data_IF_259992555365
#
_entry.id   IF_259992555365
#
_cell.length_a   1.000
_cell.length_b   1.000
_cell.length_c   1.000
_cell.angle_alpha   90.00
_cell.angle_beta   90.00
_cell.angle_gamma   90.00
#
_symmetry.space_group_name_H-M   'P 1'
#
loop_
_entity.id
_entity.type
_entity.pdbx_description
1 polymer ?
#
# COMPACT_ATOMS: atom_id res chain seq x y z
N UNK A 1 -10.57 -4.20 4.73
CA UNK A 1 -10.06 -3.77 6.22
C UNK A 1 -10.30 -2.30 6.15
N UNK A 2 -10.28 -1.80 7.48
CA UNK A 2 -9.84 -0.64 7.58
C UNK A 2 -8.15 0.42 7.20
N UNK A 3 -8.71 0.87 6.52
CA UNK A 3 -6.78 1.71 6.09
C UNK A 3 -6.81 2.89 6.04
N UNK A 4 -5.79 4.05 6.83
CA UNK A 4 -5.34 5.64 6.77
C UNK A 4 -4.24 5.78 5.64
N UNK A 5 -4.11 6.64 5.21
CA UNK A 5 -3.28 7.67 4.28
C UNK A 5 -3.42 8.75 4.48
N UNK A 6 -1.69 9.16 5.01
CA UNK A 6 -1.51 10.70 5.03
C UNK A 6 -0.79 10.83 4.04
N UNK A 7 -1.65 12.09 3.87
CA UNK A 7 -0.63 13.30 2.32
C UNK A 7 -2.21 12.83 1.68
N UNK A 8 -2.32 14.02 1.11
CA UNK A 8 -3.41 14.35 -0.21
C UNK A 8 -2.72 14.79 -1.72
N UNK A 9 -1.28 14.47 -1.45
CA UNK A 9 -0.79 14.75 -2.96
C UNK A 9 -0.64 13.93 -3.80
N UNK A 10 -0.52 13.45 -5.22
CA UNK A 10 -0.79 12.66 -5.94
C UNK A 10 -0.50 11.51 -5.77
N UNK A 11 -0.03 10.91 -4.95
CA UNK A 11 0.26 9.35 -4.32
C UNK A 11 -0.28 8.95 -3.77
N UNK A 12 -0.43 9.92 -2.64
CA UNK A 12 -1.55 9.17 -0.99
C UNK A 12 -3.35 9.47 -2.04
N UNK A 13 -3.72 10.25 -2.94
CA UNK A 13 -4.50 10.20 -3.52
C UNK A 13 -5.24 9.22 -4.19
N UNK A 14 -3.92 8.98 -5.31
CA UNK A 14 -4.06 8.10 -6.24
C UNK A 14 -4.10 6.65 -5.23
N UNK A 15 -3.37 6.14 -4.27
CA UNK A 15 -3.51 5.07 -3.07
C UNK A 15 -4.79 4.69 -2.77
N UNK A 16 -5.58 5.69 -2.22
CA UNK A 16 -6.67 5.86 -1.27
C UNK A 16 -7.56 5.55 -2.52
N UNK A 17 -7.95 5.81 -3.70
CA UNK A 17 -8.64 5.55 -4.79
C UNK A 17 -8.74 4.33 -4.97
N UNK A 18 -7.15 3.47 -5.28
CA UNK A 18 -7.64 1.83 -5.69
C UNK A 18 -7.37 1.27 -4.31
N UNK A 19 -7.30 1.66 -3.58
CA UNK A 19 -7.79 0.76 -2.04
C UNK A 19 -9.56 1.02 -2.08
N UNK A 20 -9.91 1.96 -2.19
CA UNK A 20 -11.17 2.11 -1.86
C UNK A 20 -12.11 1.12 -3.16
N UNK A 21 -11.37 1.22 -3.93
CA UNK A 21 -12.05 0.32 -5.09
C UNK A 21 -11.84 -1.18 -5.69
N UNK A 22 -10.65 -1.84 -4.19
CA UNK A 22 -10.44 -2.30 -3.80
C UNK A 22 -10.67 -3.31 -2.41
N UNK A 23 -12.12 -2.51 -2.25
CA UNK A 23 -12.90 -2.78 -1.36
C UNK A 23 -12.72 -2.36 -0.03
N UNK A 24 -11.49 -1.81 0.47
CA UNK A 24 -10.98 -1.19 1.58
C UNK A 24 -12.00 -0.36 2.11
N UNK A 25 -12.11 0.23 3.77
CA UNK A 25 -12.47 1.54 4.04
C UNK A 25 -11.10 2.36 4.44
N UNK A 26 -11.42 3.08 3.58
CA UNK A 26 -10.03 4.40 3.87
C UNK A 26 -10.44 5.64 4.46
N UNK A 27 -9.72 6.32 5.03
CA UNK A 27 -9.57 7.46 5.27
C UNK A 27 -8.67 7.96 4.92
N UNK A 28 -8.60 8.96 4.36
CA UNK A 28 -7.86 10.00 3.59
C UNK A 28 -7.33 11.11 4.57
N UNK A 29 -6.46 11.40 5.01
CA UNK A 29 -5.94 12.78 6.20
C UNK A 29 -4.95 13.28 5.32
N UNK A 30 -5.26 15.02 5.48
CA UNK A 30 -4.10 15.79 5.50
C UNK A 30 -4.35 17.18 6.24
N UNK A 31 -3.28 17.34 6.67
CA UNK A 31 -3.57 18.73 7.42
C UNK A 31 -3.68 20.40 6.82
N UNK A 32 -3.63 19.84 5.30
CA UNK A 32 -4.02 21.20 4.25
C UNK A 32 -5.30 21.34 3.61
N UNK A 33 -6.77 21.71 4.17
CA UNK A 33 -7.66 21.87 3.78
C UNK A 33 -8.06 22.03 2.13
N UNK A 34 -6.94 22.87 1.87
CA UNK A 34 -6.91 22.89 0.07
C UNK A 34 -6.50 22.13 -0.45
N UNK A 35 -5.89 21.38 0.21
CA UNK A 35 -5.20 19.41 -1.00
C UNK A 35 -6.47 18.66 -0.66
N UNK A 36 -7.11 19.35 0.06
CA UNK A 36 -8.70 18.04 0.22
C UNK A 36 -9.86 18.83 -0.43
N UNK A 37 -9.93 20.29 -0.51
CA UNK A 37 -11.00 20.86 -1.69
C UNK A 37 -10.56 20.80 -3.29
N UNK A 38 -9.38 20.71 -3.61
CA UNK A 38 -8.70 20.05 -4.70
C UNK A 38 -9.08 18.92 -5.19
N UNK A 39 -9.27 17.82 -4.75
CA UNK A 39 -10.13 16.36 -4.60
C UNK A 39 -11.41 16.35 -5.08
N UNK A 40 -12.29 17.34 -4.16
CA UNK A 40 -13.91 17.27 -4.56
C UNK A 40 -13.98 18.31 -5.87
N UNK A 41 -12.93 19.16 -6.33
CA UNK A 41 -13.11 19.72 -7.42
C UNK A 41 -13.16 19.36 -8.74
N UNK A 42 -11.97 18.08 -8.42
CA UNK A 42 -11.40 17.23 -9.66
C UNK A 42 -9.96 17.98 -10.00
N UNK A 43 -9.71 18.68 -9.84
CA UNK A 43 -8.69 19.61 -9.96
C UNK A 43 -7.23 18.94 -10.21
N UNK A 44 -7.41 17.99 -8.73
CA UNK A 44 -5.92 17.42 -9.57
C UNK A 44 -5.56 15.98 -10.40
N UNK A 45 -6.79 15.28 -11.37
CA UNK A 45 -6.45 13.97 -11.40
C UNK A 45 -5.65 14.53 -12.68
N UNK A 46 -4.33 14.48 -13.29
CA UNK A 46 -3.27 14.23 -14.39
C UNK A 46 -3.30 13.15 -15.04
N UNK A 47 -3.62 12.34 -14.21
CA UNK A 47 -4.10 10.16 -14.21
C UNK A 47 -5.22 10.07 -14.78
N UNK A 48 -5.34 9.29 -16.04
CA UNK A 48 -5.94 8.60 -16.36
C UNK A 48 -6.86 7.59 -15.38
N UNK A 49 -8.21 7.58 -15.44
CA UNK A 49 -9.27 6.56 -14.54
C UNK A 49 -9.43 7.00 -13.03
N UNK A 50 -8.39 8.11 -12.36
CA UNK A 50 -8.22 8.51 -11.31
C UNK A 50 -9.07 9.26 -10.46
N UNK A 51 -10.15 9.90 -11.59
CA UNK A 51 -11.13 10.73 -11.26
C UNK A 51 -12.37 9.99 -11.17
N UNK A 52 -12.65 8.44 -11.65
CA UNK A 52 -13.96 7.92 -11.42
C UNK A 52 -13.67 6.98 -10.32
N UNK A 53 -12.50 6.38 -9.61
CA UNK A 53 -12.08 5.57 -8.84
C UNK A 53 -12.30 6.73 -7.78
N UNK A 54 -12.21 7.82 -7.27
CA UNK A 54 -11.95 9.07 -6.54
C UNK A 54 -13.60 9.04 -6.33
N UNK A 55 -14.39 9.50 -7.55
CA UNK A 55 -15.82 9.57 -7.47
C UNK A 55 -16.75 8.69 -6.81
N UNK A 56 -16.26 7.49 -7.29
CA UNK A 56 -16.52 6.16 -6.71
C UNK A 56 -16.78 5.85 -5.05
N UNK A 57 -15.63 6.05 -4.83
CA UNK A 57 -14.80 5.88 -3.54
C UNK A 57 -15.00 6.95 -2.36
N UNK A 58 -15.68 8.08 -2.84
CA UNK A 58 -16.85 9.17 -2.12
C UNK A 58 -17.85 8.76 -1.91
N UNK A 59 -18.57 8.37 -3.08
CA UNK A 59 -20.31 8.06 -3.33
C UNK A 59 -20.33 7.02 -2.79
N UNK A 60 -19.60 6.22 -2.63
CA UNK A 60 -19.77 4.63 -1.79
C UNK A 60 -19.45 5.09 -0.26
N UNK A 61 -18.76 6.05 0.01
CA UNK A 61 -18.78 5.89 1.90
C UNK A 61 -17.18 5.25 1.90
N UNK A 62 -16.56 4.28 0.62
CA UNK A 62 -15.34 3.78 1.06
C UNK A 62 -14.13 5.07 1.32
N UNK A 63 -13.99 5.76 0.97
CA UNK A 63 -13.12 6.60 1.04
C UNK A 63 -13.64 8.36 1.52
N UNK A 64 -12.88 8.39 2.79
CA UNK A 64 -13.52 9.02 3.41
C UNK A 64 -12.04 10.65 3.36
N UNK A 65 -11.83 11.18 2.55
CA UNK A 65 -11.18 12.22 2.93
C UNK A 65 -11.74 13.35 4.69
N UNK A 66 -10.48 13.56 5.05
CA UNK A 66 -10.74 14.52 6.44
C UNK A 66 -9.48 15.46 6.74
N UNK A 67 -9.26 16.47 7.15
CA UNK A 67 -8.52 16.96 8.62
C UNK A 67 -8.14 17.02 9.65
N UNK A 68 -9.59 15.95 10.45
CA UNK A 68 -9.73 15.47 11.41
C UNK A 68 -8.68 13.83 11.86
N UNK A 69 -7.31 14.43 12.59
CA UNK A 69 -6.33 13.37 12.92
C UNK A 69 -6.88 12.55 12.94
N UNK A 70 -7.80 12.30 14.21
CA UNK A 70 -8.60 11.14 15.45
C UNK A 70 -9.41 10.07 14.45
N UNK A 71 -9.82 10.98 13.05
CA UNK A 71 -10.20 9.77 12.00
C UNK A 71 -9.35 8.54 11.65
N UNK A 72 -8.07 8.68 11.61
CA UNK A 72 -7.21 7.67 11.57
C UNK A 72 -6.91 6.32 12.90
N UNK A 73 -7.49 6.45 13.93
CA UNK A 73 -7.39 5.69 14.82
C UNK A 73 -7.86 4.61 14.75
N UNK A 74 -7.81 3.05 14.99
CA UNK A 74 -8.29 2.29 14.62
C UNK A 74 -8.52 1.56 13.14
N UNK A 75 -7.25 2.27 12.86
CA UNK A 75 -6.81 1.61 11.28
C UNK A 75 -6.28 0.69 11.26
N UNK A 76 -6.08 -0.43 10.73
CA UNK A 76 -5.36 -1.68 10.46
C UNK A 76 -3.91 -1.36 10.17
N UNK A 77 -3.87 -0.72 8.72
CA UNK A 77 -2.76 -0.29 8.29
C UNK A 77 -2.69 1.19 7.90
N UNK A 78 -1.68 1.82 8.25
CA UNK A 78 -1.55 3.24 7.81
C UNK A 78 -0.35 3.92 7.22
N UNK A 79 -0.65 4.19 5.85
CA UNK A 79 -0.06 3.96 4.44
C UNK A 79 0.64 5.64 4.59
N UNK A 80 1.98 5.89 4.90
CA UNK A 80 2.37 7.28 4.65
C UNK A 80 3.01 7.43 3.51
N UNK A 81 1.97 8.21 3.26
CA UNK A 81 2.17 9.00 1.11
C UNK A 81 3.10 10.68 1.37
N UNK A 82 3.49 11.28 2.42
CA UNK A 82 3.86 12.50 2.82
C UNK A 82 5.79 12.08 2.29
N UNK A 83 6.44 13.39 1.91
CA UNK A 83 7.67 13.31 1.54
C UNK A 83 7.60 12.80 -0.08
N UNK A 84 6.99 12.10 -0.75
CA UNK A 84 6.95 11.71 -1.78
C UNK A 84 6.96 12.66 -3.37
N UNK A 85 7.28 13.97 -2.92
CA UNK A 85 6.70 14.88 -4.22
C UNK A 85 8.21 15.26 -5.21
N UNK A 86 7.95 15.37 -6.36
CA UNK A 86 8.68 15.60 -7.25
C UNK A 86 9.74 16.94 -6.84
N UNK A 87 10.75 16.31 -6.52
CA UNK A 87 11.95 17.43 -6.09
C UNK A 87 12.22 17.86 -4.52
N UNK A 88 11.83 16.93 -3.85
CA UNK A 88 12.15 16.99 -2.54
C UNK A 88 14.07 15.80 -2.49
N UNK A 89 14.82 16.32 -1.97
CA UNK A 89 15.96 15.35 -1.48
C UNK A 89 15.97 14.27 -0.92
N UNK A 90 16.54 13.60 -0.45
CA UNK A 90 16.43 12.67 0.00
C UNK A 90 16.12 13.09 1.63
N UNK A 91 16.65 13.65 2.23
CA UNK A 91 16.80 14.35 3.88
C UNK A 91 15.64 15.13 4.23
N UNK A 92 15.25 15.73 3.12
CA UNK A 92 13.87 16.43 3.47
C UNK A 92 12.55 15.62 3.15
N UNK A 93 12.59 14.30 2.43
CA UNK A 93 11.76 13.04 2.37
C UNK A 93 11.81 12.52 3.92
N UNK A 94 12.89 12.18 4.56
CA UNK A 94 13.48 11.55 5.47
C UNK A 94 12.32 12.15 6.87
N UNK A 95 12.66 13.26 6.86
CA UNK A 95 12.25 14.78 7.32
C UNK A 95 10.53 14.84 7.71
N UNK A 96 10.38 14.76 6.42
CA UNK A 96 8.56 14.52 6.08
C UNK A 96 7.93 13.87 6.77
N UNK A 97 8.79 12.61 6.47
CA UNK A 97 8.21 10.95 7.00
C UNK A 97 8.06 10.92 8.64
N UNK A 98 9.28 11.64 9.20
CA UNK A 98 9.39 11.33 10.55
C UNK A 98 8.46 12.45 11.26
N UNK A 99 8.02 13.69 11.00
CA UNK A 99 7.02 14.48 11.36
C UNK A 99 5.68 13.99 10.84
N UNK A 100 5.39 13.23 9.82
CA UNK A 100 3.89 12.56 9.57
C UNK A 100 3.71 11.30 10.58
N UNK A 101 5.03 10.85 11.24
CA UNK A 101 5.19 9.32 11.91
C UNK A 101 4.79 9.84 13.26
N UNK A 102 5.58 10.95 13.94
CA UNK A 102 5.63 11.63 15.46
C UNK A 102 3.93 11.74 15.20
N UNK A 103 3.03 13.36 14.19
CA UNK A 103 1.70 13.35 14.44
C UNK A 103 1.25 11.89 14.72
N UNK A 104 1.35 11.17 13.88
CA UNK A 104 0.64 9.90 13.56
C UNK A 104 0.15 9.06 15.30
N UNK A 105 1.51 8.83 15.75
CA UNK A 105 2.01 7.90 16.66
C UNK A 105 1.40 7.65 17.89
N UNK A 106 0.39 9.05 17.90
CA UNK A 106 -0.50 9.03 19.52
C UNK A 106 -1.98 8.24 19.33
N UNK A 107 -2.22 7.88 17.57
CA UNK A 107 -3.27 7.16 16.88
C UNK A 107 -2.82 5.71 16.59
N UNK A 108 -1.56 4.91 16.82
CA UNK A 108 -1.50 3.54 16.28
C UNK A 108 -1.69 3.36 17.37
N UNK A 109 -2.16 1.89 17.58
CA UNK A 109 -2.95 1.06 18.07
C UNK A 109 -1.80 -0.11 18.05
N UNK A 110 -1.87 -0.65 19.60
CA UNK A 110 -0.86 -2.66 19.00
C UNK A 110 -0.76 -3.40 18.33
N UNK A 111 0.15 -3.56 17.44
CA UNK A 111 -0.11 -4.39 16.48
C UNK A 111 -0.96 -3.96 14.98
N UNK A 112 -0.87 -2.66 14.89
CA UNK A 112 -1.46 -1.84 13.25
C UNK A 112 0.22 -2.02 13.35
N UNK A 113 -0.14 -1.64 11.62
CA UNK A 113 0.77 -1.22 10.68
C UNK A 113 1.33 -0.44 10.08
N UNK A 114 2.42 0.19 9.81
CA UNK A 114 2.55 1.42 9.29
C UNK A 114 3.51 1.32 8.45
N UNK A 115 3.05 1.85 7.19
CA UNK A 115 3.53 1.54 5.80
C UNK A 115 4.46 2.98 5.45
N UNK A 116 5.73 2.77 4.98
CA UNK A 116 6.31 3.80 4.00
C UNK A 116 6.88 3.38 2.91
N UNK A 117 6.45 3.82 1.81
CA UNK A 117 6.44 3.45 0.44
C UNK A 117 7.29 5.16 -0.58
N UNK A 118 7.86 5.81 0.16
CA UNK A 118 8.20 6.59 -0.61
C UNK A 118 9.62 6.12 -0.51
N UNK A 119 10.44 6.91 -1.63
CA UNK A 119 11.87 6.56 -2.41
C UNK A 119 13.11 7.43 -1.05
N UNK A 120 13.60 6.79 0.00
CA UNK A 120 14.60 6.80 0.68
C UNK A 120 16.22 6.17 1.14
N UNK A 121 16.51 6.75 1.66
CA UNK A 121 18.00 6.29 1.37
C UNK A 121 17.94 4.53 2.70
N UNK A 122 18.90 3.45 2.18
CA UNK A 122 18.77 2.31 3.28
C UNK A 122 18.50 2.63 4.71
N UNK A 123 18.06 1.97 5.46
CA UNK A 123 17.51 1.99 6.94
C UNK A 123 17.52 3.05 7.57
N UNK A 124 16.21 3.55 6.67
CA UNK A 124 15.74 4.96 7.11
C UNK A 124 14.10 4.46 7.93
N UNK A 125 13.29 3.23 7.14
CA UNK A 125 12.43 2.69 7.98
C UNK A 125 12.69 2.08 9.08
N UNK A 126 13.82 1.60 9.36
CA UNK A 126 14.50 0.52 10.63
C UNK A 126 14.77 2.01 11.54
N UNK A 127 15.02 3.00 11.33
CA UNK A 127 15.31 4.23 12.10
C UNK A 127 14.05 4.99 12.80
N UNK A 128 13.12 4.76 11.51
CA UNK A 128 11.64 4.95 12.29
C UNK A 128 11.37 3.93 13.29
N UNK A 129 11.34 2.96 12.98
CA UNK A 129 10.96 1.99 13.74
C UNK A 129 11.38 2.19 15.08
N UNK A 130 12.61 2.38 15.30
CA UNK A 130 13.34 2.51 16.27
C UNK A 130 12.48 3.35 17.72
N UNK A 131 12.22 4.65 16.44
CA UNK A 131 11.67 5.93 17.25
C UNK A 131 10.60 5.04 17.50
N UNK A 132 9.41 5.22 16.94
CA UNK A 132 8.40 4.45 17.54
C UNK A 132 8.67 4.01 18.48
N UNK A 133 9.45 2.64 18.75
CA UNK A 133 9.80 1.67 20.06
C UNK A 133 10.16 2.40 20.93
N UNK A 134 11.19 3.58 20.83
CA UNK A 134 11.22 4.49 22.15
C UNK A 134 10.77 5.32 22.67
N UNK A 135 9.50 5.59 21.57
CA UNK A 135 8.22 6.14 22.45
C UNK A 135 7.15 4.73 22.94
N UNK A 136 7.57 4.03 22.58
CA UNK A 136 6.52 2.81 23.19
C UNK A 136 5.28 2.67 22.33
N UNK A 137 5.47 3.09 21.33
CA UNK A 137 4.43 2.52 20.11
C UNK A 137 4.32 1.54 20.17
N UNK A 138 3.33 0.62 19.54
CA UNK A 138 3.48 -0.85 19.39
C UNK A 138 3.08 -1.16 18.21
N UNK A 139 3.51 -0.67 17.38
CA UNK A 139 3.05 -0.78 16.05
C UNK A 139 4.05 -1.41 15.18
N UNK A 140 3.87 -1.73 13.76
CA UNK A 140 5.19 -2.28 13.17
C UNK A 140 5.19 -1.97 11.89
N UNK A 141 6.49 -1.22 11.88
CA UNK A 141 6.77 0.01 10.17
C UNK A 141 7.14 -1.58 9.07
N UNK A 142 6.30 -1.94 8.17
CA UNK A 142 6.79 -2.00 6.79
C UNK A 142 7.40 -0.75 6.25
N UNK A 143 8.13 -1.51 4.75
CA UNK A 143 8.59 -0.64 3.84
C UNK A 143 7.35 -1.03 2.41
N UNK A 144 6.83 -0.73 2.02
CA UNK A 144 6.27 -1.17 0.10
C UNK A 144 6.88 -0.30 -1.01
N UNK A 145 7.62 -0.35 -2.05
CA UNK A 145 8.34 0.34 -2.98
C UNK A 145 6.56 1.05 -3.60
N UNK A 146 6.99 2.56 -4.15
CA UNK A 146 5.90 2.60 -5.12
C UNK A 146 6.32 3.09 -6.19
N UNK A 147 6.39 1.96 -7.39
CA UNK A 147 7.18 2.43 -8.65
C UNK A 147 5.56 2.15 -9.41
N UNK A 148 5.15 2.72 -10.27
CA UNK A 148 4.62 3.30 -11.05
C UNK A 148 4.96 4.03 -11.97
N UNK A 149 4.19 4.29 -13.59
CA UNK A 149 4.30 4.50 -14.69
C UNK A 149 3.95 5.92 -14.74
N UNK A 150 4.31 7.21 -14.62
CA UNK A 150 3.14 8.29 -15.30
C UNK A 150 1.98 7.90 -16.22
N UNK A 151 1.08 8.57 -16.25
CA UNK A 151 -0.03 8.03 -17.10
C UNK A 151 -0.52 6.58 -16.88
N UNK A 152 0.07 5.42 -16.21
CA UNK A 152 -0.43 4.51 -15.89
C UNK A 152 -0.60 4.17 -14.41
N UNK A 153 -0.99 5.33 -13.37
CA UNK A 153 -0.29 4.72 -12.08
C UNK A 153 -1.61 3.93 -11.55
N UNK A 154 -2.62 4.21 -12.34
CA UNK A 154 -4.19 3.69 -11.48
C UNK A 154 -3.68 1.65 -12.00
N UNK A 155 -3.46 1.71 -13.61
CA UNK A 155 -3.23 0.26 -13.55
C UNK A 155 -2.33 -0.35 -13.36
N UNK A 156 -0.77 -0.05 -12.90
CA UNK A 156 0.20 -0.36 -12.15
C UNK A 156 -0.09 -0.63 -10.74
N UNK A 157 -0.94 0.07 -9.85
CA UNK A 157 -1.48 0.07 -8.67
C UNK A 157 -2.47 -0.97 -8.33
N UNK A 158 -3.04 -1.25 -9.19
CA UNK A 158 -4.18 -2.44 -9.28
C UNK A 158 -3.71 -3.64 -9.60
N UNK A 159 -3.11 -3.51 -10.92
CA UNK A 159 -2.65 -4.72 -11.13
C UNK A 159 -0.51 -4.62 -11.68
N UNK A 160 0.32 -4.78 -10.33
CA UNK A 160 1.38 -4.29 -10.01
C UNK A 160 2.29 -5.50 -10.78
N UNK A 161 3.19 -5.22 -11.75
CA UNK A 161 4.40 -6.35 -12.35
C UNK A 161 4.76 -7.49 -11.34
N UNK A 162 4.98 -7.04 -10.00
CA UNK A 162 5.79 -7.19 -8.84
C UNK A 162 5.20 -6.63 -7.76
N UNK A 163 5.32 -7.11 -5.89
CA UNK A 163 4.95 -6.95 -5.02
C UNK A 163 6.36 -7.38 -3.87
N UNK A 164 6.39 -5.75 -3.73
CA UNK A 164 7.25 -6.36 -2.78
C UNK A 164 6.90 -6.00 -1.10
N UNK A 165 7.26 -6.47 -0.26
CA UNK A 165 6.74 -6.56 1.25
C UNK A 165 8.65 -6.28 2.31
N UNK A 166 8.78 -4.99 2.15
CA UNK A 166 10.05 -4.75 3.52
C UNK A 166 8.97 -5.42 4.58
N UNK A 167 9.71 -6.25 5.19
CA UNK A 167 9.35 -5.94 6.98
C UNK A 167 10.33 -6.27 7.69
N UNK A 168 10.32 -5.84 9.37
CA UNK A 168 11.44 -6.75 10.35
C UNK A 168 11.56 -8.02 9.90
N UNK A 169 12.59 -8.45 10.91
CA UNK A 169 12.48 -10.10 11.27
C UNK A 169 11.60 -10.67 12.21
N UNK A 170 11.46 -11.88 12.14
CA UNK A 170 10.67 -12.81 12.81
C UNK A 170 9.26 -12.51 13.26
N UNK A 171 8.79 -12.43 14.58
CA UNK A 171 7.34 -13.06 14.46
C UNK A 171 6.34 -11.69 13.74
N UNK A 172 6.97 -10.27 14.29
CA UNK A 172 6.66 -9.19 14.26
C UNK A 172 6.34 -8.98 12.33
N UNK A 173 7.37 -9.20 11.57
CA UNK A 173 7.53 -9.16 9.89
C UNK A 173 6.56 -10.29 9.50
N UNK A 174 6.49 -11.46 10.38
CA UNK A 174 5.58 -12.65 9.75
C UNK A 174 3.97 -11.87 9.93
N UNK A 175 3.72 -11.42 11.03
CA UNK A 175 2.39 -10.54 11.25
C UNK A 175 2.21 -9.55 9.85
N UNK A 176 3.11 -8.86 10.06
CA UNK A 176 2.96 -7.80 8.75
C UNK A 176 3.15 -7.85 7.72
N UNK A 177 3.91 -9.28 7.25
CA UNK A 177 3.65 -9.85 6.05
C UNK A 177 2.21 -10.14 5.57
N UNK A 178 1.61 -11.10 6.16
CA UNK A 178 0.46 -11.97 6.62
C UNK A 178 -1.13 -10.10 6.32
N UNK A 179 -0.62 -9.52 7.04
CA UNK A 179 -1.48 -7.81 6.78
C UNK A 179 -1.23 -7.25 5.62
N UNK A 180 0.08 -7.20 4.92
CA UNK A 180 -0.04 -6.42 3.87
C UNK A 180 -0.12 -7.87 2.51
N UNK A 181 -0.48 -9.21 2.60
CA UNK A 181 -1.52 -9.80 1.52
C UNK A 181 -2.63 -9.39 1.62
N UNK A 182 -2.87 -9.42 2.83
CA UNK A 182 -4.62 -8.99 3.07
C UNK A 182 -4.65 -7.59 2.72
N UNK A 183 -4.11 -6.81 2.81
CA UNK A 183 -3.95 -5.49 1.81
C UNK A 183 -3.79 -5.98 0.46
N UNK A 184 -3.12 -6.27 0.04
CA UNK A 184 -3.14 -6.48 -1.46
C UNK A 184 -3.95 -7.76 -2.00
N UNK A 185 -4.66 -8.44 -1.25
CA UNK A 185 -5.50 -9.20 -2.00
C UNK A 185 -5.72 -9.47 -3.43
N UNK A 186 -6.19 -8.12 -3.88
CA UNK A 186 -6.55 -8.10 -5.38
C UNK A 186 -5.75 -7.65 -6.42
N UNK A 187 -4.16 -7.59 -5.69
CA UNK A 187 -3.51 -6.95 -6.61
C UNK A 187 -2.69 -9.11 -6.89
N UNK A 188 -2.57 -9.69 -5.84
CA UNK A 188 -2.04 -10.75 -5.62
C UNK A 188 -3.11 -11.64 -7.12
N UNK A 189 -4.37 -11.45 -6.58
CA UNK A 189 -4.88 -12.39 -7.54
C UNK A 189 -5.15 -12.19 -8.64
N UNK A 190 -3.99 -10.71 -9.12
CA UNK A 190 -3.97 -11.27 -10.29
C UNK A 190 -2.93 -11.82 -11.01
N UNK A 191 -2.18 -12.69 -10.38
CA UNK A 191 -0.80 -13.29 -10.66
C UNK A 191 0.31 -12.07 -10.69
N UNK A 192 0.10 -11.42 -9.69
CA UNK A 192 1.82 -10.19 -9.51
C UNK A 192 2.62 -11.01 -8.11
N UNK A 193 3.56 -11.83 -9.32
CA UNK A 193 4.49 -12.12 -7.92
C UNK A 193 4.71 -11.05 -7.16
N UNK A 194 4.82 -12.08 -5.61
CA UNK A 194 5.46 -11.43 -4.49
C UNK A 194 6.52 -12.01 -3.63
N UNK A 195 7.42 -10.64 -3.29
CA UNK A 195 8.36 -10.76 -2.38
C UNK A 195 8.55 -10.01 -1.14
N UNK A 196 8.82 -11.58 -0.18
CA UNK A 196 8.45 -10.62 1.01
C UNK A 196 10.78 -10.26 1.53
N UNK A 197 10.71 -9.17 1.87
CA UNK A 197 12.87 -8.83 2.29
C UNK A 197 12.81 -8.11 3.49
N UNK A 198 14.02 -7.54 3.42
CA UNK A 198 14.17 -7.03 4.70
C UNK A 198 13.84 -5.36 4.54
N UNK A 199 13.62 -4.49 5.89
CA UNK A 199 13.27 -3.06 5.56
C UNK A 199 14.67 -2.66 4.38
N UNK A 200 15.59 -2.40 4.23
CA UNK A 200 16.61 -1.84 3.93
C UNK A 200 16.60 -2.14 1.99
N UNK A 201 16.46 -3.42 2.11
CA UNK A 201 16.56 -3.98 0.53
C UNK A 201 14.93 -3.59 -0.13
N UNK A 202 14.19 -3.76 0.62
CA UNK A 202 12.85 -3.08 0.12
C UNK A 202 12.74 -1.07 -0.34
N UNK A 203 13.52 -0.83 0.65
CA UNK A 203 13.72 0.66 0.31
C UNK A 203 15.08 0.90 -0.82
N UNK A 204 16.08 0.21 -0.81
CA UNK A 204 16.49 0.18 -2.44
C UNK A 204 16.09 -0.27 -3.26
N UNK A 205 14.85 -1.29 -3.92
CA UNK A 205 14.16 -1.62 -4.49
C UNK A 205 13.36 -0.62 -5.12
N UNK A 206 13.46 0.34 -4.19
CA UNK A 206 12.37 1.64 -4.77
C UNK A 206 13.25 2.73 -5.65
N UNK A 207 14.46 2.52 -5.72
CA UNK A 207 15.31 3.46 -6.45
C UNK A 207 15.48 3.31 -7.93
N UNK A 208 14.92 2.13 -8.17
CA UNK A 208 15.00 1.46 -9.47
C UNK A 208 15.38 0.21 -9.62
N UNK A 209 15.07 -0.61 -10.96
CA UNK A 209 15.22 -2.39 -11.32
C UNK A 209 16.30 -3.25 -10.50
N UNK A 210 16.19 -3.15 -9.47
CA UNK A 210 16.69 -4.66 -8.91
C UNK A 210 15.51 -5.25 -8.73
N UNK A 211 16.03 -6.83 -9.51
CA UNK A 211 15.40 -7.56 -9.10
C UNK A 211 15.41 -8.27 -7.59
N UNK A 212 14.50 -8.99 -6.45
CA UNK A 212 14.91 -9.58 -5.71
C UNK A 212 15.70 -10.26 -5.88
N UNK A 213 16.70 -10.86 -4.90
CA UNK A 213 17.43 -11.70 -5.29
C UNK A 213 17.06 -13.54 -4.57
N UNK A 214 17.41 -14.12 -5.21
CA UNK A 214 17.05 -15.68 -4.78
C UNK A 214 16.98 -16.17 -3.62
N UNK A 215 17.78 -15.53 -2.61
CA UNK A 215 17.95 -15.19 -1.32
C UNK A 215 17.35 -14.22 -0.41
N UNK A 216 16.63 -13.41 -1.24
CA UNK A 216 15.85 -12.42 -0.25
C UNK A 216 14.38 -13.27 -0.14
N UNK A 217 13.52 -13.85 -0.59
CA UNK A 217 12.42 -14.35 -0.39
C UNK A 217 12.72 -15.35 0.84
N UNK A 218 12.33 -14.99 1.97
CA UNK A 218 11.86 -15.80 3.08
C UNK A 218 10.34 -16.42 2.82
N UNK A 219 10.97 -17.05 2.08
CA UNK A 219 8.88 -18.80 2.49
C UNK A 219 8.42 -18.72 3.90
N UNK A 220 7.28 -18.09 3.85
CA UNK A 220 6.47 -19.10 4.45
C UNK A 220 5.66 -19.79 4.56
N UNK A 221 6.18 -21.30 4.35
CA UNK A 221 4.57 -21.98 4.78
C UNK A 221 3.55 -22.55 3.49
N UNK A 222 4.44 -22.55 2.61
CA UNK A 222 3.32 -23.24 1.85
C UNK A 222 3.16 -24.98 2.50
N UNK A 223 2.20 -25.36 3.17
CA UNK A 223 1.99 -26.79 3.45
C UNK A 223 1.93 -28.17 2.26
N UNK A 224 2.79 -28.50 2.16
CA UNK A 224 2.85 -29.48 0.63
C UNK A 224 2.53 -30.91 1.67
N UNK A 225 1.44 -31.18 1.45
CA UNK A 225 0.55 -31.83 2.37
C UNK A 225 -0.77 -32.78 1.92
N UNK A 226 -0.86 -33.18 0.66
CA UNK A 226 -1.90 -34.25 -0.41
C UNK A 226 -2.83 -33.91 -0.83
N UNK A 227 -2.86 -34.17 -2.28
CA UNK A 227 -4.06 -34.65 -2.71
C UNK A 227 -3.46 -35.13 -4.19
N UNK A 228 -3.08 -36.70 -3.78
CA UNK A 228 -3.18 -38.04 -4.98
C UNK A 228 -4.19 -38.06 -5.42
N UNK A 229 -4.58 -37.75 -6.89
CA UNK A 229 -5.34 -38.30 -7.83
C UNK A 229 -6.89 -38.37 -7.44
N UNK A 230 -7.69 -37.53 -8.50
CA UNK A 230 -8.72 -37.66 -9.06
C UNK A 230 -8.53 -37.39 -10.29
N UNK A 231 -8.73 -38.36 -11.91
CA UNK A 231 -8.45 -38.81 -12.74
C UNK A 231 -9.94 -38.05 -13.26
N UNK A 232 -10.48 -37.64 -13.73
CA UNK A 232 -12.28 -37.44 -14.18
C UNK A 232 -12.08 -36.80 -15.51
N UNK A 233 -12.42 -37.52 -16.39
CA UNK A 233 -12.73 -36.99 -17.78
C UNK A 233 -14.14 -36.74 -18.39
N UNK A 234 -14.35 -35.31 -18.75
CA UNK A 234 -15.92 -35.05 -19.72
C UNK A 234 -14.70 -34.36 -20.47
N UNK A 235 -15.85 -34.08 -21.83
CA UNK A 235 -15.41 -33.76 -23.23
C UNK A 235 -15.69 -32.09 -23.14
N UNK A 236 -15.13 -31.71 -24.23
CA UNK A 236 -15.43 -29.60 -24.57
C UNK A 236 -16.92 -30.06 -25.09
N UNK A 237 -17.50 -28.61 -24.54
CA UNK A 237 -18.89 -28.32 -25.64
C UNK A 237 -18.46 -27.13 -26.31
N UNK A 238 -18.68 -26.61 -27.26
CA UNK A 238 -18.09 -25.38 -28.18
C UNK A 238 -19.38 -24.47 -28.16
N UNK A 239 -18.59 -23.13 -28.04
CA UNK A 239 -19.24 -21.92 -27.63
C UNK A 239 -20.01 -21.37 -29.20
N UNK A 240 -21.57 -21.49 -28.78
CA UNK A 240 -22.31 -21.00 -29.69
C UNK A 240 -22.64 -19.54 -29.33
N UNK A 241 -22.67 -18.79 -30.87
CA UNK A 241 -23.12 -17.13 -30.32
C UNK A 241 -24.39 -17.20 -30.20
N UNK A 242 -24.69 -15.71 -29.37
CA UNK A 242 -26.14 -14.96 -29.35
C UNK A 242 -25.82 -13.77 -29.61
N UNK A 243 -26.63 -13.28 -30.92
CA UNK A 243 -26.44 -12.17 -31.34
C UNK A 243 -28.40 -12.09 -31.23
N UNK A 244 -28.42 -10.71 -30.66
CA UNK A 244 -29.62 -9.99 -31.37
C UNK A 244 -31.46 -10.55 -31.11
N UNK A 245 -31.77 -9.81 -30.23
CA UNK A 245 -33.14 -9.00 -30.68
C UNK A 245 -33.42 -8.06 -29.27
#
# INVERSE_FOLDING_TARGET
MRVSVSGCGRRGVLHAACLAAAGHEVVLHDTDARALDALRTGLTTAEPRLHRLLALGLVSGRLRPTTDRTAVAGARVHLLCVGAGAGLDGASRVAALRDALDDLAPHLGPGELVVGRARVPAGTAERLAAGLAADGVRATVAWVPDEHRPGHAVVDLLRPARLVHGVPDGPAGERASAILDALHAVQLATGAPRFVTDLATAEDLGHGHGTPRPGDAVLAGADDGDARGVASSTPGVPLAAVGAA
#
